data_IF_640315706248
#
_entry.id   IF_640315706248
#
_cell.length_a   1.000
_cell.length_b   1.000
_cell.length_c   1.000
_cell.angle_alpha   90.00
_cell.angle_beta   90.00
_cell.angle_gamma   90.00
#
_symmetry.space_group_name_H-M   'P 1'
#
loop_
_entity.id
_entity.type
_entity.pdbx_description
1 polymer ?
#
# COMPACT_ATOMS: atom_id res chain seq x y z
N UNK A 1 4.33 19.25 -0.19
CA UNK A 1 3.11 17.59 0.10
C UNK A 1 3.35 16.53 -0.94
N UNK A 2 3.52 15.28 -1.06
CA UNK A 2 4.23 14.12 -1.53
C UNK A 2 2.79 13.52 -1.44
N UNK A 3 1.89 12.90 -2.04
CA UNK A 3 1.36 11.78 -2.05
C UNK A 3 1.72 10.42 -2.75
N UNK A 4 2.07 9.12 -1.95
CA UNK A 4 2.93 8.13 -2.16
C UNK A 4 1.53 7.12 -2.25
N UNK A 5 1.00 6.18 -3.43
CA UNK A 5 0.01 5.58 -4.11
C UNK A 5 0.90 4.32 -4.03
N UNK A 6 0.03 3.16 -3.61
CA UNK A 6 0.81 1.91 -3.75
C UNK A 6 -0.23 0.87 -4.53
N UNK A 7 -0.10 0.06 -5.01
CA UNK A 7 -0.63 -0.81 -5.35
C UNK A 7 -0.28 -2.11 -5.64
N UNK A 8 -1.25 -2.77 -4.73
CA UNK A 8 -0.67 -4.46 -4.38
C UNK A 8 -1.61 -5.14 -5.25
N UNK A 9 -0.89 -6.36 -6.36
CA UNK A 9 -1.40 -7.67 -6.95
C UNK A 9 -1.43 -8.83 -6.18
N UNK A 10 -1.57 -9.22 -5.16
CA UNK A 10 -1.72 -10.49 -4.16
C UNK A 10 -1.44 -11.63 -5.07
N UNK A 11 -0.59 -12.52 -4.67
CA UNK A 11 -0.83 -13.92 -5.27
C UNK A 11 -1.75 -14.63 -5.27
N UNK A 12 -2.37 -15.45 -6.04
CA UNK A 12 -3.15 -16.40 -6.51
C UNK A 12 -2.70 -17.84 -5.51
N UNK A 13 -4.08 -18.19 -4.87
CA UNK A 13 -3.80 -19.30 -3.97
C UNK A 13 -3.68 -19.34 -2.56
N UNK A 14 -3.75 -17.65 -2.48
CA UNK A 14 -3.00 -17.18 -1.16
C UNK A 14 -4.91 -18.09 -0.27
N UNK A 15 -4.08 -18.51 1.33
CA UNK A 15 -5.45 -18.54 2.26
C UNK A 15 -5.75 -17.09 3.10
N UNK A 16 -7.04 -17.75 3.27
CA UNK A 16 -7.73 -16.29 4.27
C UNK A 16 -6.82 -15.66 4.99
N UNK A 17 -5.74 -16.59 5.79
CA UNK A 17 -5.13 -16.25 6.91
C UNK A 17 -4.10 -15.48 6.11
N UNK A 18 -3.47 -16.22 5.22
CA UNK A 18 -2.37 -14.84 4.17
C UNK A 18 -3.01 -13.89 3.99
N UNK A 19 -4.19 -13.34 3.32
CA UNK A 19 -4.61 -12.17 3.11
C UNK A 19 -5.64 -10.91 4.18
N UNK A 20 -5.25 -12.23 5.17
CA UNK A 20 -5.64 -11.09 6.34
C UNK A 20 -4.34 -10.49 7.15
N UNK A 21 -3.20 -11.57 6.96
CA UNK A 21 -1.93 -11.19 7.44
C UNK A 21 -1.31 -9.99 6.24
N UNK A 22 -1.51 -9.81 5.19
CA UNK A 22 -1.37 -9.31 4.37
C UNK A 22 -2.23 -7.78 4.66
N UNK A 23 -3.38 -7.66 4.76
CA UNK A 23 -4.33 -6.09 4.90
C UNK A 23 -3.70 -5.84 6.30
N UNK A 24 -3.64 -6.86 7.51
CA UNK A 24 -3.29 -5.89 9.01
C UNK A 24 -1.70 -5.77 9.02
N UNK A 25 -0.70 -6.00 8.04
CA UNK A 25 0.39 -5.61 8.13
C UNK A 25 0.42 -4.22 7.19
N UNK A 26 -0.17 -3.99 6.55
CA UNK A 26 -0.77 -2.87 5.43
C UNK A 26 -1.26 -1.80 6.35
N UNK A 27 -1.68 -1.89 7.47
CA UNK A 27 -2.46 -1.16 8.00
C UNK A 27 -1.46 -0.69 9.10
N UNK A 28 -0.34 -0.96 9.19
CA UNK A 28 0.41 -0.38 10.28
C UNK A 28 1.32 0.35 9.67
N UNK A 29 1.64 0.78 8.44
CA UNK A 29 2.05 1.76 7.83
C UNK A 29 1.44 3.09 7.92
N UNK A 30 0.26 3.22 8.61
CA UNK A 30 -0.41 4.70 8.53
C UNK A 30 -0.23 4.54 9.91
N UNK A 31 0.76 3.75 10.79
CA UNK A 31 1.47 4.85 12.24
C UNK A 31 2.35 5.03 12.30
N UNK A 32 3.38 5.20 10.89
CA UNK A 32 4.29 5.93 10.78
C UNK A 32 4.64 7.03 10.71
N UNK A 33 5.76 7.64 11.95
CA UNK A 33 5.29 9.07 12.29
C UNK A 33 5.21 10.02 11.04
N UNK A 34 6.02 9.59 9.89
CA UNK A 34 6.52 10.85 8.88
C UNK A 34 5.03 10.84 8.10
N UNK A 35 4.37 9.97 8.28
CA UNK A 35 2.60 9.71 7.29
C UNK A 35 1.55 11.16 8.27
N UNK A 36 1.37 12.10 7.07
CA UNK A 36 0.69 12.96 7.58
C UNK A 36 -0.89 12.26 7.48
N UNK A 37 -1.65 11.74 6.73
CA UNK A 37 -2.66 11.39 5.94
C UNK A 37 -2.51 9.81 5.74
N UNK A 38 -3.47 8.85 5.65
CA UNK A 38 -3.32 7.47 5.31
C UNK A 38 -4.94 6.78 4.67
N UNK A 39 -4.92 6.29 3.41
CA UNK A 39 -5.91 5.52 3.29
C UNK A 39 -5.83 4.23 2.47
N UNK A 40 -6.26 3.07 3.06
CA UNK A 40 -6.33 2.28 2.45
C UNK A 40 -7.33 1.70 1.89
N UNK A 41 -7.55 0.92 0.92
CA UNK A 41 -8.88 0.09 0.19
C UNK A 41 -8.89 -0.59 -1.22
N UNK A 42 -9.77 -1.50 -1.05
CA UNK A 42 -10.10 -2.62 -1.80
C UNK A 42 -10.81 -2.20 -3.22
N UNK A 43 -10.72 -2.42 -4.51
CA UNK A 43 -11.50 -1.82 -5.76
C UNK A 43 -12.50 -1.93 -5.60
N UNK A 44 -13.49 -0.14 -5.82
CA UNK A 44 -14.71 -0.13 -5.67
C UNK A 44 -15.39 -0.03 -6.74
N UNK A 45 -16.74 -0.59 -6.45
CA UNK A 45 -17.41 -0.86 -7.01
C UNK A 45 -18.13 0.13 -8.26
N UNK A 46 -17.52 0.96 -9.05
CA UNK A 46 -17.87 2.13 -10.01
C UNK A 46 -18.10 1.35 -11.11
N UNK A 47 -18.66 1.98 -11.96
CA UNK A 47 -19.16 1.95 -13.59
C UNK A 47 -18.08 1.42 -13.99
N UNK A 48 -17.94 0.11 -15.06
CA UNK A 48 -17.33 -0.18 -15.25
C UNK A 48 -16.69 0.64 -16.78
N UNK A 49 -15.23 1.13 -17.13
CA UNK A 49 -14.84 1.84 -18.15
C UNK A 49 -13.61 1.40 -18.60
N UNK A 50 -13.12 1.40 -19.51
CA UNK A 50 -11.76 1.02 -20.09
C UNK A 50 -10.57 1.83 -19.33
N UNK A 51 -10.79 3.11 -18.68
CA UNK A 51 -9.56 3.60 -17.98
C UNK A 51 -10.31 2.97 -16.46
N UNK A 52 -10.90 2.37 -16.22
CA UNK A 52 -10.65 1.95 -14.40
C UNK A 52 -10.61 0.55 -14.20
N UNK A 53 -8.60 0.82 -14.20
CA UNK A 53 -8.50 -0.75 -13.88
C UNK A 53 -8.42 -1.03 -12.43
N UNK A 54 -9.40 -2.35 -12.10
CA UNK A 54 -10.17 -2.96 -10.98
C UNK A 54 -9.57 -4.01 -10.49
N UNK A 55 -8.55 -4.62 -11.51
CA UNK A 55 -7.87 -5.73 -11.17
C UNK A 55 -6.72 -5.76 -10.11
N UNK A 56 -6.24 -4.72 -9.33
CA UNK A 56 -5.85 -4.94 -7.90
C UNK A 56 -6.40 -5.34 -6.83
N UNK A 57 -5.73 -5.71 -5.92
CA UNK A 57 -6.15 -6.13 -4.57
C UNK A 57 -6.04 -5.10 -3.35
N UNK A 58 -5.16 -3.83 -3.46
CA UNK A 58 -5.21 -3.10 -2.48
C UNK A 58 -4.65 -1.93 -3.06
N UNK A 59 -5.16 -1.07 -2.72
CA UNK A 59 -5.10 0.46 -2.81
C UNK A 59 -4.24 1.14 -1.85
N UNK A 60 -3.04 1.27 -1.34
CA UNK A 60 -2.65 2.51 0.05
C UNK A 60 -1.87 3.63 -0.62
N UNK A 61 -2.66 4.89 -0.37
CA UNK A 61 -2.37 6.18 0.14
C UNK A 61 -1.90 6.68 1.12
N UNK A 62 -0.44 7.31 1.03
CA UNK A 62 -0.32 8.12 2.08
C UNK A 62 0.27 9.02 1.46
N UNK A 63 0.04 10.64 2.46
CA UNK A 63 0.25 11.75 1.89
C UNK A 63 1.64 11.88 3.30
N UNK A 64 2.60 12.59 2.83
CA UNK A 64 4.02 12.94 3.33
C UNK A 64 4.36 14.37 3.15
N UNK A 65 5.33 15.19 3.97
CA UNK A 65 5.31 16.54 3.83
C UNK A 65 5.85 16.99 2.59
N UNK A 66 6.81 15.47 2.25
CA UNK A 66 7.92 16.14 1.79
C UNK A 66 8.54 15.05 1.06
N UNK A 67 10.07 15.36 0.24
CA UNK A 67 11.27 13.91 -0.24
C UNK A 67 11.54 13.49 1.18
N UNK A 68 11.86 14.28 2.06
CA UNK A 68 12.35 13.89 3.45
C UNK A 68 11.85 12.93 4.38
N UNK A 69 10.46 13.59 4.18
CA UNK A 69 9.51 12.59 4.92
C UNK A 69 9.17 10.96 4.46
N UNK A 70 9.32 11.44 2.94
CA UNK A 70 9.41 9.68 2.17
C UNK A 70 10.19 8.84 2.46
N UNK A 71 11.86 9.63 2.17
CA UNK A 71 12.78 8.77 2.96
C UNK A 71 12.76 7.91 4.26
N UNK A 72 12.38 9.06 5.36
CA UNK A 72 11.89 8.54 6.36
C UNK A 72 11.19 7.44 6.17
N UNK A 73 9.98 7.39 5.69
CA UNK A 73 8.90 6.59 5.91
C UNK A 73 9.44 5.05 5.05
N UNK A 74 10.54 5.02 4.06
CA UNK A 74 10.26 4.10 3.32
C UNK A 74 11.40 3.32 4.37
N UNK A 75 12.10 4.05 5.42
CA UNK A 75 13.51 3.70 5.84
C UNK A 75 12.80 2.84 7.58
N UNK A 76 11.58 3.49 7.36
CA UNK A 76 11.06 3.29 9.30
C UNK A 76 10.68 2.08 9.07
N UNK A 77 11.13 1.29 10.85
CA UNK A 77 11.22 -0.10 11.06
C UNK A 77 10.07 -1.20 10.41
N UNK A 78 8.75 0.39 10.70
CA UNK A 78 7.28 -0.78 10.67
C UNK A 78 7.52 -0.52 9.10
N UNK A 79 7.79 0.27 8.80
CA UNK A 79 7.71 -0.34 7.00
C UNK A 79 8.93 -1.45 6.58
N UNK A 80 9.72 -1.53 7.05
CA UNK A 80 10.93 -2.66 6.95
C UNK A 80 10.45 -3.70 7.13
N UNK A 81 9.29 -3.81 8.62
CA UNK A 81 9.23 -5.30 9.07
C UNK A 81 7.80 -5.58 7.98
N UNK A 82 6.74 -4.52 7.54
CA UNK A 82 5.96 -4.93 6.58
C UNK A 82 6.08 -5.80 5.55
N UNK A 83 7.57 -5.11 4.92
CA UNK A 83 7.95 -5.66 3.50
C UNK A 83 8.80 -7.22 3.96
N UNK A 84 9.19 -7.30 5.15
CA UNK A 84 9.51 -8.63 5.65
C UNK A 84 8.94 -9.55 5.40
N UNK A 85 7.89 -9.10 6.26
CA UNK A 85 6.40 -10.21 6.46
C UNK A 85 5.80 -10.69 5.64
N UNK A 86 5.22 -9.47 4.59
CA UNK A 86 4.60 -10.04 3.79
C UNK A 86 4.62 -9.63 2.26
N UNK A 87 6.05 -9.45 1.87
CA UNK A 87 6.74 -9.15 0.74
C UNK A 87 6.43 -10.37 -0.13
N UNK A 88 6.25 -11.59 0.19
CA UNK A 88 6.37 -12.58 -0.20
C UNK A 88 4.48 -12.64 -0.67
N UNK A 89 3.37 -12.25 -0.21
CA UNK A 89 2.13 -12.02 -0.37
C UNK A 89 1.79 -11.81 -2.03
N UNK A 90 2.33 -10.47 -2.51
CA UNK A 90 2.37 -10.22 -3.22
C UNK A 90 3.12 -10.44 -4.77
N UNK A 91 2.39 -10.52 -5.60
CA UNK A 91 3.30 -10.69 -7.32
C UNK A 91 3.53 -9.31 -8.06
N UNK A 92 3.02 -8.96 -7.60
CA UNK A 92 3.08 -7.14 -8.19
C UNK A 92 2.66 -6.41 -7.43
N UNK A 93 3.71 -4.85 -7.36
CA UNK A 93 3.43 -3.59 -6.84
C UNK A 93 4.01 -2.72 -7.71
N UNK A 94 2.97 -1.81 -7.82
CA UNK A 94 2.99 -0.64 -8.17
C UNK A 94 3.15 0.85 -7.94
N UNK A 95 3.87 1.74 -8.01
CA UNK A 95 4.36 2.88 -6.81
C UNK A 95 3.89 4.17 -7.59
N UNK A 96 3.15 4.99 -7.53
CA UNK A 96 2.86 6.56 -7.68
C UNK A 96 3.00 7.41 -6.76
N UNK A 97 4.38 8.48 -7.11
CA UNK A 97 4.70 9.25 -6.24
C UNK A 97 4.44 10.72 -7.15
N UNK A 98 3.64 11.78 -6.03
CA UNK A 98 2.98 12.69 -6.73
C UNK A 98 3.65 14.02 -6.04
N UNK A 99 4.54 14.67 -6.27
CA UNK A 99 4.28 16.23 -5.59
C UNK A 99 3.88 17.34 -6.28
#
# INVERSE_FOLDING_TARGET
MLTHTVIFWLKEGLTQKDRDLFFEGAKTLSTIESVDQSFMGTPANTPKRPVVDDSYDCALSVSLRDLDAHDLYQADPIHLAFIEKCGHLWERVVIYDAS
#
